data_IF_591973003713
#
_entry.id   IF_591973003713
#
_cell.length_a   1.000
_cell.length_b   1.000
_cell.length_c   1.000
_cell.angle_alpha   90.00
_cell.angle_beta   90.00
_cell.angle_gamma   90.00
#
_symmetry.space_group_name_H-M   'P 1'
#
loop_
_entity.id
_entity.type
_entity.pdbx_description
1 polymer ?
#
# COMPACT_ATOMS: atom_id res chain seq x y z
N UNK A 1 18.73 -6.01 -9.46
CA UNK A 1 20.08 -4.86 -9.03
C UNK A 1 19.16 -3.25 -9.26
N UNK A 2 18.66 -2.86 -7.79
CA UNK A 2 17.58 -2.11 -7.65
C UNK A 2 18.58 -0.79 -8.31
N UNK A 3 19.73 -0.55 -8.24
CA UNK A 3 20.29 0.95 -8.45
C UNK A 3 20.14 1.06 -10.20
N UNK A 4 20.57 0.12 -10.96
CA UNK A 4 20.01 -0.02 -12.11
C UNK A 4 18.70 -0.11 -12.77
N UNK A 5 17.47 -0.56 -12.25
CA UNK A 5 16.09 -0.34 -12.40
C UNK A 5 15.50 1.12 -12.11
N UNK A 6 16.42 1.83 -10.96
CA UNK A 6 16.05 3.41 -10.73
C UNK A 6 16.79 4.38 -12.15
N UNK A 7 18.13 4.32 -12.21
CA UNK A 7 18.65 4.25 -13.70
C UNK A 7 17.69 4.86 -14.88
N UNK A 8 17.15 3.48 -15.24
CA UNK A 8 16.43 2.97 -16.08
C UNK A 8 15.14 4.24 -16.30
N UNK A 9 14.43 4.30 -14.78
CA UNK A 9 13.33 5.13 -14.80
C UNK A 9 13.96 6.63 -14.89
N UNK A 10 15.07 6.87 -14.73
CA UNK A 10 15.44 8.49 -14.89
C UNK A 10 15.62 8.63 -16.54
N UNK A 11 15.84 7.53 -17.27
CA UNK A 11 15.83 7.50 -18.60
C UNK A 11 14.77 7.75 -18.94
N UNK A 12 13.73 7.21 -18.74
CA UNK A 12 12.54 7.64 -19.20
C UNK A 12 12.18 8.35 -19.29
N UNK A 13 12.10 9.10 -18.02
CA UNK A 13 11.55 10.59 -17.40
C UNK A 13 12.62 11.69 -18.13
N UNK A 14 13.49 11.07 -19.14
CA UNK A 14 14.17 11.96 -20.11
C UNK A 14 14.91 13.18 -19.06
N UNK A 15 15.88 12.54 -17.92
CA UNK A 15 16.46 13.08 -16.69
C UNK A 15 17.90 12.99 -16.82
N UNK A 16 17.91 11.48 -17.51
CA UNK A 16 19.10 11.10 -18.35
C UNK A 16 19.08 10.66 -19.43
N UNK A 17 20.19 11.21 -20.41
CA UNK A 17 20.13 10.92 -21.79
C UNK A 17 20.27 9.54 -22.16
N UNK A 18 21.35 9.25 -21.60
CA UNK A 18 21.66 7.95 -21.72
C UNK A 18 21.66 7.55 -20.11
N UNK A 19 21.56 5.79 -20.53
CA UNK A 19 21.88 5.27 -18.66
C UNK A 19 23.21 5.41 -18.17
N UNK A 20 23.65 5.55 -17.15
CA UNK A 20 24.84 6.28 -16.62
C UNK A 20 24.97 5.11 -15.68
N UNK A 21 26.28 5.20 -15.37
CA UNK A 21 26.76 3.96 -14.29
C UNK A 21 27.04 4.38 -13.09
N UNK A 22 26.76 4.25 -11.41
CA UNK A 22 26.64 4.71 -10.39
C UNK A 22 26.72 3.63 -9.53
N UNK A 23 28.08 3.93 -8.72
CA UNK A 23 28.13 3.15 -7.55
C UNK A 23 26.96 2.27 -6.27
N UNK A 24 26.94 3.32 -5.88
CA UNK A 24 26.14 3.74 -4.92
C UNK A 24 24.17 4.37 -4.88
N UNK A 25 23.53 3.93 -4.42
CA UNK A 25 22.21 5.28 -4.51
C UNK A 25 22.50 6.63 -4.05
N UNK A 26 23.27 6.98 -3.19
CA UNK A 26 23.89 8.19 -2.43
C UNK A 26 24.28 8.64 -3.75
N UNK A 27 25.51 7.93 -5.10
CA UNK A 27 25.89 8.78 -5.80
C UNK A 27 24.32 9.05 -7.18
N UNK A 28 23.70 8.23 -7.03
CA UNK A 28 22.86 9.01 -7.98
C UNK A 28 21.95 9.96 -7.31
N UNK A 29 21.49 10.03 -6.24
CA UNK A 29 20.93 11.42 -5.54
C UNK A 29 21.84 12.71 -5.67
N UNK A 30 22.95 12.72 -5.25
CA UNK A 30 24.38 13.41 -5.80
C UNK A 30 24.03 13.90 -6.50
N UNK A 31 24.19 13.19 -7.69
CA UNK A 31 23.88 13.40 -9.38
C UNK A 31 22.56 14.36 -9.33
N UNK A 32 21.77 13.97 -8.89
CA UNK A 32 20.33 14.18 -9.22
C UNK A 32 20.49 15.62 -8.45
N UNK A 33 20.55 15.87 -7.36
CA UNK A 33 21.13 17.38 -6.35
C UNK A 33 21.55 18.08 -6.83
N UNK A 34 22.76 17.62 -7.61
CA UNK A 34 23.50 18.64 -8.37
C UNK A 34 22.40 19.17 -9.92
N UNK A 35 21.81 18.60 -10.35
CA UNK A 35 20.82 19.60 -11.54
C UNK A 35 20.17 20.64 -10.82
N UNK A 36 20.41 21.66 -12.18
CA UNK A 36 19.90 23.10 -12.02
C UNK A 36 18.18 23.01 -11.51
N UNK A 37 17.47 21.71 -12.03
CA UNK A 37 15.93 21.57 -11.88
C UNK A 37 15.56 20.99 -10.93
N UNK A 38 14.20 21.15 -10.21
CA UNK A 38 13.71 20.82 -9.03
C UNK A 38 12.88 19.39 -9.51
N UNK A 39 13.72 17.87 -8.94
CA UNK A 39 12.99 16.89 -9.48
C UNK A 39 12.45 16.27 -8.34
N UNK A 40 11.11 15.65 -7.91
CA UNK A 40 10.57 14.61 -7.60
C UNK A 40 10.83 13.31 -7.68
N UNK A 41 11.28 12.94 -6.57
CA UNK A 41 11.52 11.42 -6.63
C UNK A 41 10.32 10.78 -5.76
N UNK A 42 9.61 10.05 -6.28
CA UNK A 42 8.69 9.03 -5.80
C UNK A 42 9.34 7.83 -5.46
N UNK A 43 9.10 7.15 -4.03
CA UNK A 43 9.42 5.81 -4.07
C UNK A 43 8.22 5.16 -3.43
N UNK A 44 7.82 4.28 -4.34
CA UNK A 44 6.39 3.58 -3.95
C UNK A 44 7.19 2.20 -2.94
N UNK A 45 6.16 1.91 -2.21
CA UNK A 45 6.18 1.16 -1.26
C UNK A 45 7.63 1.04 -0.66
N UNK A 46 7.96 1.60 -0.21
CA UNK A 46 9.12 1.55 0.21
C UNK A 46 9.34 0.77 1.53
N UNK A 47 8.49 0.43 2.42
CA UNK A 47 8.50 -0.86 3.17
C UNK A 47 8.74 -2.22 2.76
N UNK A 48 8.67 -2.34 1.45
CA UNK A 48 8.93 -3.36 0.55
C UNK A 48 10.36 -3.53 0.09
N UNK A 49 11.06 -2.56 -0.01
CA UNK A 49 12.28 -2.31 -0.61
C UNK A 49 12.86 -2.99 1.01
N UNK A 50 12.83 -2.12 2.20
CA UNK A 50 13.32 -2.49 3.13
C UNK A 50 12.94 -4.13 3.64
N UNK A 51 12.16 -4.72 2.96
CA UNK A 51 11.75 -6.36 3.30
C UNK A 51 12.61 -7.76 2.04
N UNK A 52 13.05 -6.66 1.28
CA UNK A 52 13.81 -7.64 0.32
C UNK A 52 15.41 -7.14 0.36
N UNK A 53 15.91 -6.39 1.42
CA UNK A 53 16.77 -6.21 1.42
C UNK A 53 17.22 -6.20 3.40
N UNK A 54 18.64 -6.01 4.27
CA UNK A 54 19.12 -5.18 5.28
C UNK A 54 18.04 -4.23 5.79
N UNK A 55 17.39 -4.04 6.36
CA UNK A 55 16.76 -2.98 6.71
C UNK A 55 17.13 -2.04 7.26
N UNK A 56 17.92 -2.09 8.39
CA UNK A 56 19.10 -1.49 8.75
C UNK A 56 19.86 -0.51 7.84
N UNK A 57 20.11 -1.19 7.25
CA UNK A 57 21.25 -0.58 5.99
C UNK A 57 20.84 0.23 4.85
N UNK A 58 19.04 -0.13 4.00
CA UNK A 58 18.61 0.39 3.63
C UNK A 58 17.86 2.09 4.49
N UNK A 59 17.28 2.18 5.56
CA UNK A 59 17.36 3.07 6.58
C UNK A 59 18.45 3.79 6.55
N UNK A 60 19.69 3.71 6.60
CA UNK A 60 20.66 3.98 7.25
C UNK A 60 21.37 4.77 5.48
N UNK A 61 21.28 4.03 4.40
CA UNK A 61 21.44 4.78 3.03
C UNK A 61 20.41 6.03 3.20
N UNK A 62 19.07 6.11 3.47
CA UNK A 62 18.09 6.92 2.91
C UNK A 62 18.60 7.95 3.84
N UNK A 63 18.74 7.73 5.14
CA UNK A 63 18.89 8.74 6.37
C UNK A 63 20.24 9.51 5.93
N UNK A 64 21.21 9.19 5.50
CA UNK A 64 22.37 9.70 4.53
C UNK A 64 22.09 10.52 3.63
N UNK A 65 21.12 10.08 2.57
CA UNK A 65 20.54 10.68 1.55
C UNK A 65 19.80 12.47 2.00
N UNK A 66 19.18 12.08 3.13
CA UNK A 66 18.43 12.97 3.36
C UNK A 66 19.33 14.28 4.23
N UNK A 67 20.24 13.53 5.12
CA UNK A 67 21.06 14.44 6.06
C UNK A 67 21.91 15.34 4.68
N UNK A 68 22.40 14.95 3.70
CA UNK A 68 23.12 15.17 2.93
C UNK A 68 22.38 16.60 2.21
N UNK A 69 21.27 17.13 2.71
CA UNK A 69 20.50 18.26 2.02
C UNK A 69 19.87 18.51 0.94
N UNK A 70 18.94 17.62 0.80
CA UNK A 70 18.39 17.57 -0.78
C UNK A 70 17.81 18.94 -0.71
N UNK A 71 18.36 20.09 -1.70
CA UNK A 71 18.73 20.77 -1.73
C UNK A 71 17.76 21.48 -3.50
N UNK A 72 17.75 20.13 -4.27
CA UNK A 72 16.96 20.16 -5.92
C UNK A 72 15.94 19.37 -5.70
N UNK A 73 15.88 18.04 -4.74
CA UNK A 73 15.28 17.24 -4.82
C UNK A 73 13.43 17.21 -3.45
N UNK A 74 12.77 16.52 -3.92
CA UNK A 74 11.57 16.61 -3.06
C UNK A 74 11.38 15.31 -3.42
N UNK A 75 11.96 14.07 -1.99
CA UNK A 75 11.55 12.57 -2.01
C UNK A 75 10.36 12.63 -1.16
N UNK A 76 9.27 11.94 -2.03
CA UNK A 76 8.23 11.01 -1.67
C UNK A 76 8.63 9.54 -1.27
N UNK A 77 8.14 9.31 0.09
CA UNK A 77 8.13 7.71 0.24
C UNK A 77 6.66 7.53 0.45
N UNK A 78 6.03 6.61 0.04
CA UNK A 78 4.94 6.33 0.29
C UNK A 78 5.13 4.26 1.24
N UNK A 79 4.20 3.84 1.04
CA UNK A 79 3.73 2.32 1.58
C UNK A 79 2.83 2.11 2.77
N UNK A 80 1.93 1.10 2.66
CA UNK A 80 1.29 0.44 3.45
C UNK A 80 1.52 0.37 5.08
N UNK A 81 2.55 0.35 5.68
CA UNK A 81 3.54 -0.06 6.55
C UNK A 81 3.90 1.38 6.85
N UNK A 82 3.54 2.64 6.07
CA UNK A 82 4.86 3.90 7.15
C UNK A 82 4.15 3.88 8.66
N UNK A 83 3.55 3.34 9.13
CA UNK A 83 3.36 3.85 11.04
C UNK A 83 4.71 3.15 11.27
N UNK A 84 5.25 2.38 10.67
CA UNK A 84 6.79 1.57 11.31
C UNK A 84 8.06 3.05 10.95
N UNK A 85 7.70 4.01 10.35
CA UNK A 85 8.99 5.17 10.41
C UNK A 85 8.81 6.06 11.23
N UNK A 86 7.80 5.75 11.89
CA UNK A 86 7.48 7.42 12.97
C UNK A 86 7.96 6.43 14.46
N UNK A 87 8.48 5.39 14.39
CA UNK A 87 9.23 4.41 15.59
C UNK A 87 10.34 5.28 16.13
N UNK A 88 10.79 5.54 17.11
CA UNK A 88 11.94 6.40 17.49
C UNK A 88 13.31 5.64 17.15
N UNK A 89 13.05 4.38 17.27
CA UNK A 89 14.24 3.33 16.80
C UNK A 89 14.63 3.25 15.54
N UNK A 90 13.56 4.10 14.51
CA UNK A 90 13.82 4.36 12.97
C UNK A 90 14.63 5.05 13.11
N UNK A 91 15.54 5.08 11.67
CA UNK A 91 16.58 5.87 11.13
C UNK A 91 15.82 7.27 10.91
N UNK A 92 15.32 7.22 10.18
CA UNK A 92 14.34 8.40 9.34
C UNK A 92 13.53 8.99 10.13
N UNK A 93 13.22 8.90 11.99
CA UNK A 93 12.61 9.23 12.48
C UNK A 93 12.59 10.99 12.53
N UNK A 94 11.78 11.95 12.70
CA UNK A 94 12.07 13.37 12.69
C UNK A 94 12.73 13.83 11.77
N UNK A 95 12.75 13.21 10.38
CA UNK A 95 13.27 13.58 9.06
C UNK A 95 12.39 14.19 8.18
N UNK A 96 11.06 13.95 8.45
CA UNK A 96 10.47 13.92 7.52
C UNK A 96 9.61 15.25 7.95
N UNK A 97 9.48 16.23 6.90
CA UNK A 97 8.70 17.53 6.93
C UNK A 97 7.16 17.37 7.26
N UNK A 98 6.88 16.66 6.24
CA UNK A 98 5.15 16.25 6.32
C UNK A 98 4.90 14.72 6.09
N UNK A 99 3.81 14.21 6.74
CA UNK A 99 3.44 12.90 6.66
C UNK A 99 1.80 12.81 6.59
N UNK A 100 1.42 12.10 5.08
CA UNK A 100 0.18 12.19 5.16
C UNK A 100 -0.15 10.88 5.25
N UNK A 101 -1.65 10.71 5.63
CA UNK A 101 -1.87 9.71 5.88
C UNK A 101 -3.28 9.66 5.08
N UNK A 102 -3.34 8.48 4.53
CA UNK A 102 -4.20 8.47 3.06
C UNK A 102 -5.56 7.71 3.94
N UNK A 103 -6.76 8.04 4.46
CA UNK A 103 -7.47 6.83 4.31
C UNK A 103 -8.39 6.51 3.78
N UNK A 104 -9.28 5.56 3.96
CA UNK A 104 -9.97 4.95 2.96
C UNK A 104 -11.12 6.27 2.88
N UNK A 105 -11.61 6.70 2.03
CA UNK A 105 -12.31 7.76 1.62
C UNK A 105 -14.11 7.05 2.36
N UNK A 106 -14.32 8.45 2.99
CA UNK A 106 -16.02 9.20 3.89
C UNK A 106 -16.79 8.42 2.61
N UNK A 107 -18.41 8.23 3.68
CA UNK A 107 -19.60 8.38 3.01
C UNK A 107 -19.42 9.10 1.61
N UNK A 108 -19.46 10.75 1.81
CA UNK A 108 -19.72 11.35 1.40
C UNK A 108 -19.01 11.73 0.21
N UNK A 109 -17.60 11.03 0.16
CA UNK A 109 -16.51 11.19 -1.02
C UNK A 109 -17.07 9.63 -1.82
N UNK A 110 -17.15 8.66 -1.44
CA UNK A 110 -17.83 7.34 -2.10
C UNK A 110 -18.80 7.05 -2.72
N UNK A 111 -19.86 8.23 -2.08
CA UNK A 111 -21.36 8.57 -2.79
C UNK A 111 -21.21 9.23 -4.16
N UNK A 112 -19.88 9.67 -4.78
CA UNK A 112 -19.72 10.34 -5.69
C UNK A 112 -18.98 9.16 -6.96
N UNK A 113 -18.48 8.19 -6.14
CA UNK A 113 -19.41 7.13 -7.23
C UNK A 113 -20.31 6.28 -8.07
N UNK A 114 -21.14 6.88 -6.96
CA UNK A 114 -22.32 6.91 -7.78
C UNK A 114 -23.60 8.13 -7.74
N UNK A 115 -23.38 9.02 -8.59
CA UNK A 115 -24.16 10.05 -8.60
C UNK A 115 -25.36 9.83 -8.81
N UNK A 116 -25.83 9.08 -9.88
CA UNK A 116 -27.81 9.38 -9.68
C UNK A 116 -28.29 8.09 -9.11
N UNK A 117 -27.58 7.47 -8.35
CA UNK A 117 -28.22 6.72 -6.56
C UNK A 117 -29.16 7.60 -5.92
N UNK A 118 -30.36 7.41 -5.46
CA UNK A 118 -31.00 7.71 -4.31
C UNK A 118 -29.94 7.74 -3.03
N UNK A 119 -30.13 8.55 -2.15
CA UNK A 119 -29.23 8.47 -0.91
C UNK A 119 -29.29 7.13 -0.19
N UNK A 120 -30.48 6.97 0.33
CA UNK A 120 -30.30 5.38 0.67
C UNK A 120 -29.69 4.21 -0.24
N UNK A 121 -30.17 4.15 -1.53
CA UNK A 121 -28.68 3.03 -1.65
C UNK A 121 -26.97 3.59 -1.81
N UNK A 122 -27.01 5.04 -1.69
CA UNK A 122 -25.74 5.18 -1.74
C UNK A 122 -25.28 4.73 -0.10
N UNK A 123 -25.97 5.09 1.12
CA UNK A 123 -25.99 4.43 1.91
C UNK A 123 -25.75 3.32 2.07
N UNK A 124 -26.51 2.46 1.40
CA UNK A 124 -26.25 1.10 1.17
C UNK A 124 -25.10 0.41 0.66
N UNK A 125 -24.52 0.93 -0.75
CA UNK A 125 -23.48 0.88 -1.30
C UNK A 125 -22.25 0.89 -0.16
N UNK A 126 -22.07 1.60 0.57
CA UNK A 126 -21.15 2.35 1.01
C UNK A 126 -21.04 1.15 2.65
N UNK A 127 -22.23 0.77 2.84
CA UNK A 127 -22.01 -0.39 4.15
C UNK A 127 -22.14 -1.37 3.96
N UNK A 128 -21.81 -1.71 2.63
CA UNK A 128 -21.59 -3.14 2.15
C UNK A 128 -20.19 -3.38 1.34
N UNK A 129 -19.81 -2.11 0.65
CA UNK A 129 -18.60 -2.14 0.25
C UNK A 129 -17.13 -0.99 0.51
N UNK A 130 -18.11 -0.59 1.41
CA UNK A 130 -16.87 0.76 1.97
C UNK A 130 -16.26 1.63 1.56
N UNK A 131 -15.55 2.42 2.00
CA UNK A 131 -14.53 3.15 0.99
C UNK A 131 -13.21 3.62 0.35
N UNK A 132 -13.16 1.84 0.37
CA UNK A 132 -11.77 1.69 -0.65
C UNK A 132 -12.28 2.33 -2.35
N UNK A 133 -11.10 3.04 -2.63
CA UNK A 133 -11.42 3.39 -4.15
C UNK A 133 -11.21 2.47 -5.20
N UNK A 134 -10.62 1.61 -4.44
CA UNK A 134 -10.32 0.45 -6.13
C UNK A 134 -11.77 -0.50 -5.56
N UNK A 135 -12.29 -0.57 -4.80
CA UNK A 135 -13.36 -1.13 -4.67
C UNK A 135 -14.79 -0.60 -5.41
N UNK A 136 -15.05 0.82 -4.83
CA UNK A 136 -16.03 1.62 -5.66
C UNK A 136 -16.10 1.68 -7.30
N UNK A 137 -14.22 1.62 -7.95
CA UNK A 137 -14.23 2.24 -9.16
C UNK A 137 -14.71 0.51 -9.59
N UNK A 138 -14.55 -0.19 -9.26
CA UNK A 138 -14.62 -1.78 -9.89
C UNK A 138 -16.25 -2.45 -9.90
N UNK A 139 -17.14 -1.36 -9.30
CA UNK A 139 -18.72 -1.51 -9.40
C UNK A 139 -19.36 -0.98 -10.09
N UNK A 140 -20.63 -1.51 -10.77
CA UNK A 140 -21.09 -0.96 -11.63
C UNK A 140 -22.48 0.14 -11.26
N UNK A 141 -21.90 1.65 -11.38
CA UNK A 141 -22.73 2.42 -10.83
C UNK A 141 -24.34 2.27 -11.12
N UNK A 142 -24.78 1.34 -12.25
CA UNK A 142 -26.37 1.47 -12.72
C UNK A 142 -27.08 -0.10 -12.21
N UNK A 143 -25.97 -0.72 -11.34
CA UNK A 143 -26.57 -1.97 -11.26
C UNK A 143 -26.62 -2.13 -9.76
N UNK A 144 -27.58 -2.83 -9.35
CA UNK A 144 -28.30 -3.00 -7.91
C UNK A 144 -27.27 -3.38 -7.37
N UNK A 145 -27.48 -3.29 -5.82
CA UNK A 145 -26.40 -3.92 -4.83
C UNK A 145 -26.26 -5.35 -4.81
N UNK A 146 -27.32 -5.86 -5.05
CA UNK A 146 -27.02 -7.83 -5.01
C UNK A 146 -26.21 -8.48 -6.08
N UNK A 147 -26.50 -7.14 -7.24
CA UNK A 147 -25.84 -7.63 -8.80
C UNK A 147 -24.10 -7.23 -8.68
N UNK A 148 -23.82 -5.92 -7.79
CA UNK A 148 -22.83 -5.96 -7.51
C UNK A 148 -22.06 -6.95 -6.71
N UNK A 149 -22.57 -7.42 -5.48
CA UNK A 149 -22.40 -8.67 -4.66
C UNK A 149 -22.10 -9.53 -5.61
N UNK A 150 -22.97 -10.04 -6.01
CA UNK A 150 -22.64 -11.82 -7.17
C UNK A 150 -21.51 -11.13 -8.06
N UNK A 151 -21.49 -10.01 -8.43
CA UNK A 151 -20.43 -9.54 -9.68
C UNK A 151 -18.81 -9.64 -9.00
N UNK A 152 -18.49 -9.07 -8.19
CA UNK A 152 -17.45 -8.89 -7.49
C UNK A 152 -17.25 -9.40 -6.06
N UNK A 153 -17.62 -9.78 -4.81
CA UNK A 153 -17.65 -9.96 -3.85
C UNK A 153 -17.94 -11.81 -3.93
N UNK A 154 -18.83 -12.09 -4.51
CA UNK A 154 -18.80 -13.93 -4.78
C UNK A 154 -18.60 -14.04 -5.92
N UNK A 155 -17.66 -13.33 -6.45
CA UNK A 155 -17.23 -13.81 -8.17
C UNK A 155 -15.57 -13.93 -7.98
N UNK A 156 -15.06 -15.36 -7.74
CA UNK A 156 -13.76 -15.35 -7.69
C UNK A 156 -12.79 -15.08 -8.82
N UNK A 157 -13.01 -14.92 -10.03
CA UNK A 157 -12.24 -14.01 -11.20
C UNK A 157 -12.68 -12.22 -10.88
N UNK A 158 -13.36 -12.00 -9.95
CA UNK A 158 -13.08 -10.31 -9.64
C UNK A 158 -12.18 -9.94 -9.42
N UNK A 159 -11.73 -8.88 -9.87
CA UNK A 159 -10.28 -8.00 -9.25
C UNK A 159 -10.69 -7.59 -7.42
N UNK A 160 -11.76 -7.51 -7.20
CA UNK A 160 -12.48 -7.36 -5.57
C UNK A 160 -12.29 -7.98 -4.88
N UNK A 161 -12.72 -9.60 -5.05
CA UNK A 161 -12.26 -10.96 -4.76
C UNK A 161 -10.67 -11.29 -4.64
N UNK A 162 -10.40 -11.24 -5.81
CA UNK A 162 -8.86 -10.85 -5.43
C UNK A 162 -8.00 -10.48 -4.70
N UNK A 163 -8.23 -8.85 -4.86
CA UNK A 163 -8.12 -8.05 -4.09
C UNK A 163 -8.01 -7.88 -2.64
N UNK A 164 -9.10 -8.33 -1.94
CA UNK A 164 -9.27 -8.77 -0.93
C UNK A 164 -8.44 -10.07 -0.20
N UNK A 165 -8.46 -11.08 -0.96
CA UNK A 165 -7.46 -12.13 -0.91
C UNK A 165 -6.00 -11.66 -1.07
N UNK A 166 -5.72 -10.61 -1.64
CA UNK A 166 -4.22 -10.31 -1.59
C UNK A 166 -4.04 -9.74 -0.39
N UNK A 167 -4.87 -8.95 0.19
CA UNK A 167 -4.92 -8.13 1.69
C UNK A 167 -5.07 -9.14 2.80
N UNK A 168 -5.20 -9.65 2.57
CA UNK A 168 -5.60 -10.92 3.30
C UNK A 168 -4.15 -11.46 3.63
N UNK A 169 -3.48 -12.00 2.90
CA UNK A 169 -2.39 -12.64 2.66
C UNK A 169 -1.20 -11.87 2.78
N UNK A 170 -1.46 -10.14 2.92
CA UNK A 170 -0.34 -9.26 2.96
C UNK A 170 0.03 -8.94 4.11
N UNK A 171 -1.08 -8.60 5.02
CA UNK A 171 -1.08 -8.09 6.32
C UNK A 171 -0.79 -9.31 7.30
N UNK A 172 -1.24 -10.56 7.07
CA UNK A 172 -0.53 -11.59 7.85
C UNK A 172 0.77 -12.27 7.68
N UNK A 173 1.43 -11.82 8.68
CA UNK A 173 3.16 -12.39 8.46
C UNK A 173 2.76 -13.99 8.96
N UNK A 174 2.13 -14.61 9.68
CA UNK A 174 1.65 -15.73 9.68
C UNK A 174 0.39 -16.59 9.44
N UNK A 175 0.33 -16.56 7.83
CA UNK A 175 -0.60 -16.91 6.88
C UNK A 175 -1.05 -17.66 6.74
N UNK A 176 -1.08 -18.79 7.73
CA UNK A 176 -1.66 -20.23 7.45
C UNK A 176 -2.92 -20.54 8.06
N UNK A 177 -2.80 -19.55 9.13
CA UNK A 177 -4.29 -19.56 10.34
C UNK A 177 -5.39 -18.68 10.06
N UNK A 178 -4.95 -17.71 9.24
CA UNK A 178 -6.11 -16.49 9.09
C UNK A 178 -6.94 -16.70 8.30
N UNK A 179 -6.91 -17.48 6.75
CA UNK A 179 -7.75 -17.85 6.24
C UNK A 179 -9.03 -19.11 6.73
N UNK A 180 -8.30 -20.02 7.63
CA UNK A 180 -8.96 -20.83 8.29
C UNK A 180 -9.53 -20.50 9.38
N UNK A 181 -9.56 -19.28 10.35
CA UNK A 181 -10.05 -18.68 10.78
C UNK A 181 -11.19 -17.82 10.22
N UNK A 182 -10.98 -17.54 9.51
CA UNK A 182 -12.32 -16.62 8.75
C UNK A 182 -13.04 -17.76 7.82
N UNK A 183 -12.26 -18.69 7.52
CA UNK A 183 -13.18 -19.68 7.20
C UNK A 183 -14.31 -20.75 8.44
N UNK A 184 -13.82 -20.83 9.35
CA UNK A 184 -14.70 -21.37 10.63
C UNK A 184 -15.61 -19.88 11.08
N UNK A 185 -15.10 -18.58 11.19
CA UNK A 185 -15.94 -18.24 11.93
C UNK A 185 -17.09 -17.91 10.46
N UNK A 186 -16.84 -17.74 9.49
CA UNK A 186 -17.98 -17.41 8.14
C UNK A 186 -18.83 -18.97 8.02
N UNK A 187 -18.39 -20.07 8.94
CA UNK A 187 -18.99 -21.16 8.86
C UNK A 187 -20.08 -21.46 10.45
N UNK A 188 -20.03 -20.18 10.93
CA UNK A 188 -21.10 -19.60 11.98
C UNK A 188 -20.12 -20.09 13.30
N UNK A 189 -19.23 -20.29 13.40
CA UNK A 189 -18.21 -20.86 14.85
C UNK A 189 -17.94 -19.78 15.40
N UNK A 190 -18.46 -19.00 16.70
CA UNK A 190 -18.13 -17.71 17.11
C UNK A 190 -17.79 -17.60 18.75
N UNK A 191 -17.43 -18.67 19.27
CA UNK A 191 -16.70 -19.25 20.41
C UNK A 191 -15.19 -19.74 20.12
N UNK A 192 -14.26 -18.17 20.83
CA UNK A 192 -12.79 -18.99 20.75
C UNK A 192 -12.51 -20.76 20.76
N UNK A 193 -12.93 -21.65 21.38
CA UNK A 193 -12.52 -22.65 21.98
C UNK A 193 -13.35 -23.81 20.60
N UNK A 194 -14.29 -22.56 20.03
CA UNK A 194 -14.84 -23.28 19.12
C UNK A 194 -13.95 -23.15 17.87
N UNK A 195 -13.18 -22.42 17.73
CA UNK A 195 -12.38 -22.23 16.49
C UNK A 195 -11.08 -23.28 16.84
N UNK A 196 -10.87 -22.81 18.05
CA UNK A 196 -9.33 -23.74 18.41
C UNK A 196 -9.65 -25.31 18.39
N UNK A 197 -10.95 -25.57 18.82
CA UNK A 197 -11.02 -27.36 18.02
C UNK A 197 -10.96 -27.12 17.00
N UNK A 198 -11.43 -26.36 16.00
CA UNK A 198 -11.03 -26.94 13.94
C UNK A 198 -9.93 -26.70 13.35
N UNK A 199 -9.36 -25.73 14.21
CA UNK A 199 -7.71 -25.43 14.04
C UNK A 199 -6.74 -26.28 14.21
N UNK A 200 -6.91 -27.40 15.04
CA UNK A 200 -6.40 -27.97 15.84
C UNK A 200 -4.51 -27.23 16.29
N UNK A 201 -5.12 -26.16 16.89
CA UNK A 201 -3.88 -25.19 17.60
C UNK A 201 -3.88 -25.39 19.05
N UNK A 202 -3.32 -26.62 18.98
CA UNK A 202 -2.68 -26.45 20.81
C UNK A 202 -2.30 -24.93 21.24
N UNK A 203 -2.70 -25.20 22.57
CA UNK A 203 -2.57 -23.75 23.74
C UNK A 203 -1.12 -23.86 23.86
N UNK A 204 -0.02 -23.09 23.46
CA UNK A 204 1.09 -22.41 24.10
C UNK A 204 0.89 -21.66 25.31
#
# INVERSE_FOLDING_TARGET
>A
DNISGFVQELVRAKILPVPLNFGTLQDVFAYLNALPEKIVVVIDEYPYLKAMNDSATVDSIFQNIIDNRLVNIELILSGSHIGMMKEEKNALYGRFAVTIKLNELNYLEAAKFYPDKPPYDKAAHYAVFGGSPFVNQALQPTATIRENIISTILNPMSAVYLYANQLLLSDYSVKINAERIFSVIGNGKKRYTEIEDKLDVKKT
#
